data_IF_235732349275
#
_entry.id   IF_235732349275
#
_cell.length_a   1.000
_cell.length_b   1.000
_cell.length_c   1.000
_cell.angle_alpha   90.00
_cell.angle_beta   90.00
_cell.angle_gamma   90.00
#
_symmetry.space_group_name_H-M   'P 1'
#
loop_
_entity.id
_entity.type
_entity.pdbx_description
1 polymer ?
#
# COMPACT_ATOMS: atom_id res chain seq x y z
N UNK A 1 -17.41 -26.05 2.94
CA UNK A 1 -16.95 -24.80 3.44
C UNK A 1 -18.11 -23.87 3.74
N UNK A 2 -19.38 -23.85 3.91
CA UNK A 2 -20.31 -22.99 4.19
C UNK A 2 -20.51 -22.98 5.65
N UNK A 3 -19.87 -23.35 6.21
CA UNK A 3 -20.61 -23.69 8.18
C UNK A 3 -19.38 -22.94 8.70
N UNK A 4 -18.49 -22.05 8.85
CA UNK A 4 -17.70 -21.00 9.17
C UNK A 4 -17.72 -19.79 9.09
N UNK A 5 -18.65 -19.49 8.01
CA UNK A 5 -19.23 -18.34 7.74
C UNK A 5 -20.55 -17.84 8.64
N UNK A 6 -21.44 -19.00 8.77
CA UNK A 6 -22.46 -18.86 8.85
C UNK A 6 -22.43 -18.66 10.71
N UNK A 7 -21.52 -19.30 11.41
CA UNK A 7 -20.92 -19.21 12.66
C UNK A 7 -20.86 -17.61 13.38
N UNK A 8 -20.40 -17.12 12.01
CA UNK A 8 -20.00 -15.29 12.70
C UNK A 8 -21.29 -14.58 12.39
N UNK A 9 -22.40 -15.33 11.50
CA UNK A 9 -23.02 -13.68 11.23
C UNK A 9 -23.72 -14.16 12.50
N UNK A 10 -24.57 -14.93 13.45
CA UNK A 10 -25.35 -14.95 14.10
C UNK A 10 -24.41 -15.03 16.11
N UNK A 11 -23.54 -14.58 15.95
CA UNK A 11 -22.21 -14.36 16.71
C UNK A 11 -22.48 -12.56 17.33
N UNK A 12 -23.35 -12.12 18.66
CA UNK A 12 -23.62 -10.96 19.21
C UNK A 12 -22.04 -10.93 20.06
N UNK A 13 -21.00 -11.86 20.04
CA UNK A 13 -20.10 -11.66 20.92
C UNK A 13 -19.03 -10.58 20.43
N UNK A 14 -18.78 -9.50 21.28
CA UNK A 14 -18.25 -8.55 21.09
C UNK A 14 -16.43 -9.17 20.44
N UNK A 15 -15.86 -8.96 19.43
CA UNK A 15 -14.83 -9.01 18.56
C UNK A 15 -13.35 -8.10 19.05
N UNK A 16 -12.37 -8.70 19.02
CA UNK A 16 -11.52 -7.45 19.20
C UNK A 16 -10.46 -7.30 17.94
N UNK A 17 -11.01 -8.83 17.12
CA UNK A 17 -9.85 -8.81 15.75
C UNK A 17 -11.17 -9.13 15.00
N UNK A 18 -10.79 -8.58 13.59
CA UNK A 18 -11.63 -9.52 12.30
C UNK A 18 -10.69 -9.42 11.21
N UNK A 19 -10.59 -10.21 10.51
CA UNK A 19 -9.72 -10.99 9.73
C UNK A 19 -10.95 -11.49 8.52
N UNK A 20 -10.69 -10.36 7.44
CA UNK A 20 -11.64 -11.26 5.53
C UNK A 20 -10.71 -10.85 5.05
N UNK A 21 -9.74 -11.69 4.28
CA UNK A 21 -9.09 -11.34 3.01
C UNK A 21 -9.24 -12.75 2.36
N UNK A 22 -8.75 -12.63 1.04
CA UNK A 22 -8.58 -13.28 -0.29
C UNK A 22 -8.41 -14.98 0.19
N UNK A 23 -7.79 -15.19 0.97
CA UNK A 23 -7.02 -16.54 0.94
C UNK A 23 -8.38 -17.61 2.11
N UNK A 24 -9.22 -16.68 2.38
CA UNK A 24 -10.47 -17.26 3.38
C UNK A 24 -11.66 -16.99 2.40
N UNK A 25 -11.81 -15.66 1.95
CA UNK A 25 -13.01 -15.23 0.84
C UNK A 25 -13.04 -15.00 -0.29
N UNK A 26 -12.96 -16.00 -1.32
CA UNK A 26 -12.73 -15.47 -2.28
C UNK A 26 -14.07 -14.42 -3.24
N UNK A 27 -14.03 -13.47 -3.24
CA UNK A 27 -15.19 -12.79 -3.63
C UNK A 27 -15.59 -12.94 -5.34
N UNK A 28 -14.59 -13.02 -5.89
CA UNK A 28 -14.68 -12.49 -7.14
C UNK A 28 -15.60 -14.44 -7.48
N UNK A 29 -15.35 -15.02 -6.80
CA UNK A 29 -16.27 -16.54 -7.54
C UNK A 29 -17.61 -16.28 -7.08
N UNK A 30 -18.52 -15.42 -6.17
CA UNK A 30 -19.51 -15.54 -5.71
C UNK A 30 -20.33 -14.45 -7.11
N UNK A 31 -21.41 -14.93 -7.19
CA UNK A 31 -22.39 -14.33 -8.12
C UNK A 31 -23.35 -12.94 -7.33
N UNK A 32 -23.34 -12.22 -8.44
CA UNK A 32 -23.86 -10.33 -7.60
C UNK A 32 -24.67 -10.47 -6.20
N UNK A 33 -25.82 -11.80 -6.28
CA UNK A 33 -26.57 -11.59 -5.14
C UNK A 33 -26.00 -12.04 -3.92
N UNK A 34 -25.24 -13.04 -3.89
CA UNK A 34 -24.23 -13.93 -2.84
C UNK A 34 -23.17 -12.96 -2.55
N UNK A 35 -22.35 -12.27 -3.13
CA UNK A 35 -21.48 -11.08 -3.04
C UNK A 35 -22.37 -9.96 -2.18
N UNK A 36 -23.14 -9.31 -3.03
CA UNK A 36 -24.70 -8.60 -2.08
C UNK A 36 -24.66 -8.89 -0.81
N UNK A 37 -25.45 -10.02 -0.44
CA UNK A 37 -25.30 -10.42 0.72
C UNK A 37 -24.31 -10.83 1.63
N UNK A 38 -23.43 -11.41 1.72
CA UNK A 38 -22.05 -11.46 2.12
C UNK A 38 -21.91 -9.77 2.35
N UNK A 39 -21.47 -8.52 1.62
CA UNK A 39 -21.29 -7.44 2.15
C UNK A 39 -21.74 -6.82 2.56
N UNK A 40 -23.18 -7.32 3.43
CA UNK A 40 -24.46 -6.83 3.80
C UNK A 40 -24.30 -7.25 5.15
N UNK A 41 -23.81 -8.91 5.42
CA UNK A 41 -23.42 -9.39 6.81
C UNK A 41 -22.27 -9.01 7.44
N UNK A 42 -21.33 -8.74 6.52
CA UNK A 42 -20.19 -8.23 7.15
C UNK A 42 -20.31 -6.72 7.55
N UNK A 43 -20.84 -6.06 6.92
CA UNK A 43 -21.03 -4.74 7.30
C UNK A 43 -21.73 -4.52 8.58
N UNK A 44 -23.15 -5.85 8.72
CA UNK A 44 -23.53 -5.80 10.25
C UNK A 44 -23.02 -6.20 11.16
N UNK A 45 -21.97 -6.86 10.81
CA UNK A 45 -21.02 -7.66 11.83
C UNK A 45 -20.27 -6.65 12.58
N UNK A 46 -19.43 -6.26 11.67
CA UNK A 46 -18.37 -4.99 12.11
C UNK A 46 -18.95 -3.85 12.31
N UNK A 47 -20.06 -3.35 12.38
CA UNK A 47 -20.96 -2.55 12.99
C UNK A 47 -21.99 -2.68 14.55
N UNK A 48 -21.78 -3.55 14.48
CA UNK A 48 -21.97 -4.12 15.69
C UNK A 48 -20.99 -4.42 16.80
N UNK A 49 -19.70 -4.42 16.65
CA UNK A 49 -18.66 -4.16 17.51
C UNK A 49 -18.30 -2.39 17.89
N UNK A 50 -18.18 -2.64 19.15
CA UNK A 50 -18.30 -1.72 20.07
C UNK A 50 -16.39 -1.77 20.59
N UNK A 51 -15.83 -2.61 20.09
CA UNK A 51 -14.45 -3.22 21.17
C UNK A 51 -13.18 -3.55 20.01
N UNK A 52 -13.95 -3.22 18.41
CA UNK A 52 -12.80 -3.60 17.38
C UNK A 52 -11.57 -3.10 17.57
N UNK A 53 -10.10 -3.81 17.68
CA UNK A 53 -9.35 -3.10 17.20
C UNK A 53 -8.48 -3.66 16.46
N UNK A 54 -8.60 -4.50 15.48
CA UNK A 54 -7.91 -4.37 14.30
C UNK A 54 -8.91 -4.57 13.27
N UNK A 55 -9.07 -4.61 12.11
CA UNK A 55 -9.66 -5.21 11.08
C UNK A 55 -8.33 -4.97 9.64
N UNK A 56 -8.75 -6.52 9.00
CA UNK A 56 -8.02 -6.98 7.96
C UNK A 56 -9.68 -7.47 6.75
N UNK A 57 -9.11 -6.47 5.63
CA UNK A 57 -9.87 -6.35 4.63
C UNK A 57 -8.68 -6.90 3.08
N UNK A 58 -8.21 -7.43 3.47
CA UNK A 58 -6.64 -7.77 2.09
C UNK A 58 -7.27 -8.85 0.93
N UNK A 59 -6.87 -7.62 -0.16
CA UNK A 59 -7.17 -8.76 -1.49
C UNK A 59 -8.23 -9.27 -1.87
N UNK A 60 -9.70 -8.30 -0.77
CA UNK A 60 -10.78 -8.64 -1.02
C UNK A 60 -11.64 -8.40 -2.80
N UNK A 61 -11.07 -7.53 -3.37
CA UNK A 61 -11.19 -6.72 -4.62
C UNK A 61 -12.41 -6.42 -4.45
N UNK A 62 -12.89 -5.61 -3.41
CA UNK A 62 -13.74 -4.28 -3.24
C UNK A 62 -14.54 -3.48 -4.55
N UNK A 63 -15.53 -3.25 -4.83
CA UNK A 63 -15.77 -1.73 -5.63
C UNK A 63 -15.79 -0.87 -4.48
N UNK A 64 -15.62 0.53 -5.21
CA UNK A 64 -15.81 1.52 -4.18
C UNK A 64 -16.67 1.29 -3.38
N UNK A 65 -17.51 1.33 -3.74
CA UNK A 65 -19.02 1.54 -2.96
C UNK A 65 -18.92 0.34 -1.52
N UNK A 66 -18.55 -1.00 -2.12
CA UNK A 66 -18.74 -2.09 -0.89
C UNK A 66 -17.21 -1.72 0.13
N UNK A 67 -15.90 -1.40 -0.46
CA UNK A 67 -15.07 -0.96 0.75
C UNK A 67 -14.88 0.28 1.60
N UNK A 68 -15.83 1.37 0.51
CA UNK A 68 -16.21 2.25 1.35
C UNK A 68 -16.96 2.34 2.72
N UNK A 69 -18.10 1.74 2.28
CA UNK A 69 -19.13 1.03 2.85
C UNK A 69 -18.67 0.37 4.83
N UNK A 70 -17.89 -0.52 4.29
CA UNK A 70 -17.39 -1.43 5.27
C UNK A 70 -16.24 -0.34 5.95
N UNK A 71 -15.50 0.12 5.66
CA UNK A 71 -15.13 1.24 6.38
C UNK A 71 -15.74 2.10 7.76
N UNK A 72 -16.62 2.72 6.62
CA UNK A 72 -17.77 3.72 7.50
C UNK A 72 -18.23 3.06 8.61
N UNK A 73 -18.61 1.57 8.69
CA UNK A 73 -19.60 0.44 9.26
C UNK A 73 -18.43 0.41 10.63
N UNK A 74 -16.84 0.71 10.63
CA UNK A 74 -16.64 1.13 11.81
C UNK A 74 -16.57 1.83 12.64
N UNK A 75 -17.53 2.89 12.28
CA UNK A 75 -17.85 3.94 13.44
C UNK A 75 -18.22 3.90 14.46
N UNK A 76 -18.81 2.62 15.46
CA UNK A 76 -19.01 2.13 16.11
C UNK A 76 -17.63 1.68 17.32
N UNK A 77 -16.18 1.58 16.22
CA UNK A 77 -15.20 1.36 16.95
C UNK A 77 -14.68 2.41 17.17
N UNK A 78 -14.70 3.31 16.44
CA UNK A 78 -13.59 4.70 15.96
C UNK A 78 -12.48 4.80 17.50
N UNK A 79 -13.21 4.65 18.60
CA UNK A 79 -12.24 4.85 19.74
C UNK A 79 -11.26 3.79 20.02
N UNK A 80 -11.32 2.44 19.26
CA UNK A 80 -10.97 1.45 19.96
C UNK A 80 -10.31 0.70 18.90
N UNK A 81 -10.30 1.03 17.48
CA UNK A 81 -9.79 0.79 16.31
C UNK A 81 -8.17 1.31 16.51
N UNK A 82 -7.33 0.13 16.25
CA UNK A 82 -5.99 0.82 15.94
C UNK A 82 -5.05 0.18 14.81
N UNK A 83 -5.87 -1.00 14.42
CA UNK A 83 -5.36 -1.25 12.99
C UNK A 83 -6.11 -1.43 12.01
N UNK A 84 -5.66 -0.85 10.56
CA UNK A 84 -6.74 -1.50 9.47
C UNK A 84 -5.28 -2.00 8.69
N UNK A 85 -6.22 -2.64 7.73
CA UNK A 85 -5.48 -3.53 6.80
C UNK A 85 -6.06 -3.78 5.49
N UNK A 86 -5.44 -2.92 4.42
CA UNK A 86 -6.61 -2.95 3.02
C UNK A 86 -5.46 -2.68 1.96
N UNK A 87 -4.47 -3.58 1.85
CA UNK A 87 -3.82 -4.11 0.73
C UNK A 87 -4.97 -4.85 -0.49
N UNK A 88 -4.53 -4.04 -1.56
CA UNK A 88 -5.02 -4.51 -2.29
C UNK A 88 -7.03 -4.98 -1.79
N UNK A 89 -7.23 -4.49 -1.29
CA UNK A 89 -8.80 -4.39 -0.81
C UNK A 89 -9.87 -4.24 -2.21
N UNK A 90 -9.31 -3.00 -3.07
CA UNK A 90 -10.08 -2.79 -3.86
C UNK A 90 -9.54 -3.32 -5.04
N UNK A 91 -10.86 -3.33 -6.03
CA UNK A 91 -10.77 -4.09 -7.57
C UNK A 91 -9.40 -3.37 -7.95
N UNK A 92 -8.90 -3.71 -8.76
CA UNK A 92 -7.41 -3.21 -9.96
C UNK A 92 -7.67 -1.95 -10.64
N UNK A 93 -7.45 -1.36 -10.44
CA UNK A 93 -7.91 0.18 -11.10
C UNK A 93 -7.88 1.09 -10.63
N UNK A 94 -8.61 0.76 -9.20
CA UNK A 94 -9.51 1.76 -8.19
C UNK A 94 -8.05 2.78 -7.63
N UNK A 95 -8.46 4.25 -7.49
CA UNK A 95 -8.23 5.18 -7.35
C UNK A 95 -8.80 6.32 -6.74
N UNK A 96 -8.05 7.43 -6.21
CA UNK A 96 -8.99 8.47 -5.85
C UNK A 96 -9.57 9.55 -6.85
N UNK A 97 -10.66 9.72 -6.92
CA UNK A 97 -11.02 10.95 -7.72
C UNK A 97 -10.60 12.75 -7.00
N UNK A 98 -10.17 13.46 -8.03
CA UNK A 98 -9.36 14.66 -7.34
C UNK A 98 -10.78 15.45 -8.30
N UNK A 99 -11.56 16.30 -7.27
CA UNK A 99 -12.79 16.86 -8.27
C UNK A 99 -12.16 18.15 -8.96
N UNK A 100 -11.38 18.36 -9.81
CA UNK A 100 -11.29 18.83 -10.88
C UNK A 100 -10.79 18.16 -11.97
N UNK A 101 -11.64 18.57 -12.67
CA UNK A 101 -12.14 18.40 -13.85
C UNK A 101 -10.77 18.29 -15.35
N UNK A 102 -11.24 16.90 -15.69
CA UNK A 102 -11.19 16.21 -16.67
C UNK A 102 -11.65 15.10 -17.73
N UNK A 103 -13.59 15.09 -17.50
CA UNK A 103 -14.15 13.87 -17.72
C UNK A 103 -13.78 13.56 -19.09
N UNK A 104 -12.83 12.71 -19.10
CA UNK A 104 -12.91 11.70 -20.18
C UNK A 104 -13.78 10.67 -20.10
N UNK A 105 -14.97 10.74 -20.76
CA UNK A 105 -15.79 10.02 -20.70
C UNK A 105 -15.38 8.83 -21.01
N UNK A 106 -15.00 7.79 -20.67
CA UNK A 106 -15.32 6.52 -20.68
C UNK A 106 -16.12 5.76 -19.86
N UNK A 107 -17.48 5.75 -20.06
CA UNK A 107 -18.49 5.08 -19.55
C UNK A 107 -17.98 3.81 -18.98
N UNK A 108 -17.33 3.31 -19.29
CA UNK A 108 -16.57 1.90 -18.79
C UNK A 108 -16.03 1.96 -17.48
N UNK A 109 -15.40 3.30 -17.10
CA UNK A 109 -14.29 3.41 -15.71
C UNK A 109 -15.02 3.79 -14.99
N UNK A 110 -16.35 4.73 -15.22
CA UNK A 110 -17.02 6.14 -14.32
C UNK A 110 -17.04 5.41 -12.67
N UNK A 111 -17.26 3.85 -12.41
CA UNK A 111 -17.86 2.99 -11.61
C UNK A 111 -16.33 2.57 -10.70
N UNK A 112 -15.32 2.84 -11.07
CA UNK A 112 -14.02 2.73 -10.29
C UNK A 112 -13.04 3.53 -9.74
N UNK A 113 -13.98 4.76 -9.21
CA UNK A 113 -13.24 5.59 -8.06
C UNK A 113 -13.62 5.72 -6.75
N UNK A 114 -12.50 5.89 -6.18
CA UNK A 114 -13.08 6.21 -4.69
C UNK A 114 -13.53 7.64 -4.84
N UNK A 115 -14.51 8.50 -3.89
CA UNK A 115 -14.91 9.96 -3.93
C UNK A 115 -13.23 10.11 -2.26
N UNK A 116 -13.37 11.02 -2.54
CA UNK A 116 -11.71 11.74 -1.74
C UNK A 116 -12.55 11.64 -0.61
N UNK A 117 -13.70 12.21 -0.93
CA UNK A 117 -14.50 12.97 0.85
C UNK A 117 -15.34 11.86 1.60
N UNK A 118 -15.58 10.80 0.71
CA UNK A 118 -16.45 9.57 1.40
C UNK A 118 -14.90 8.30 2.15
N UNK A 119 -13.74 8.60 1.29
CA UNK A 119 -12.78 8.07 1.92
C UNK A 119 -12.07 8.59 3.32
N UNK A 120 -12.15 9.78 3.07
CA UNK A 120 -11.29 10.65 4.00
C UNK A 120 -12.40 10.24 5.27
N UNK A 121 -13.86 10.58 5.07
CA UNK A 121 -14.99 10.32 5.76
C UNK A 121 -14.73 9.32 6.55
N UNK A 122 -14.61 7.84 5.87
CA UNK A 122 -14.03 6.70 6.61
C UNK A 122 -13.16 6.58 7.20
N UNK A 123 -11.73 6.56 6.55
CA UNK A 123 -10.41 6.33 7.94
C UNK A 123 -10.26 7.54 8.93
N UNK A 124 -10.56 8.96 7.84
CA UNK A 124 -10.85 9.53 8.96
C UNK A 124 -11.59 9.92 10.48
N UNK A 125 -12.58 8.75 10.28
CA UNK A 125 -13.66 9.21 11.68
C UNK A 125 -12.34 8.18 12.89
N UNK A 126 -11.71 7.28 12.77
CA UNK A 126 -10.90 6.31 13.60
C UNK A 126 -10.00 7.17 14.27
N UNK A 127 -10.42 7.81 15.52
CA UNK A 127 -9.61 8.50 16.47
C UNK A 127 -8.37 7.88 16.98
N UNK A 128 -8.55 6.74 16.94
CA UNK A 128 -7.24 6.06 17.13
C UNK A 128 -6.63 4.88 16.37
N UNK A 129 -6.55 5.35 15.76
CA UNK A 129 -5.92 4.37 14.55
C UNK A 129 -4.07 4.80 14.68
N UNK A 130 -3.45 3.63 14.99
CA UNK A 130 -1.96 3.90 14.72
C UNK A 130 -1.40 3.62 13.35
N UNK A 131 -2.04 2.42 13.25
CA UNK A 131 -1.51 1.40 12.30
C UNK A 131 -2.68 1.56 10.90
N UNK A 132 -2.09 2.13 9.35
CA UNK A 132 -2.81 2.04 8.60
C UNK A 132 -1.89 1.51 7.02
N UNK A 133 -2.59 0.49 6.82
CA UNK A 133 -2.17 -0.46 5.76
C UNK A 133 -2.94 -0.35 4.55
N UNK A 134 -2.49 0.35 3.40
CA UNK A 134 -3.29 0.57 2.06
C UNK A 134 -2.40 0.69 1.14
N UNK A 135 -3.01 0.44 -0.17
CA UNK A 135 -2.03 1.06 -1.63
C UNK A 135 -1.86 2.42 -1.85
N UNK A 136 -0.72 2.58 -2.56
CA UNK A 136 -0.12 4.30 -2.50
C UNK A 136 -1.28 4.79 -3.56
N UNK A 137 -2.19 4.33 -4.09
CA UNK A 137 -3.08 5.10 -4.62
C UNK A 137 -3.90 5.66 -3.62
N UNK A 138 -4.61 4.56 -2.85
CA UNK A 138 -5.41 5.52 -1.56
C UNK A 138 -5.42 6.50 -0.83
N UNK A 139 -4.07 7.11 -0.56
CA UNK A 139 -3.68 8.33 0.14
C UNK A 139 -3.22 9.18 -1.18
N UNK A 140 -2.35 8.73 -2.46
CA UNK A 140 -2.18 9.75 -3.22
C UNK A 140 -3.01 10.78 -3.59
N UNK A 141 -2.63 12.08 -3.38
CA UNK A 141 -3.61 12.95 -3.81
C UNK A 141 -2.44 14.69 -4.36
N UNK A 142 -2.81 14.90 -5.51
CA UNK A 142 -2.03 16.01 -6.30
C UNK A 142 -1.20 16.91 -5.32
N UNK A 143 -2.07 17.61 -4.10
CA UNK A 143 -1.82 18.20 -3.01
C UNK A 143 -1.11 17.47 -2.05
N UNK A 144 -1.30 15.97 -2.20
CA UNK A 144 -0.74 15.31 -0.86
C UNK A 144 -1.81 15.47 0.13
N UNK A 145 -2.90 16.46 0.20
CA UNK A 145 -3.82 17.18 1.50
C UNK A 145 -4.07 16.06 2.55
N UNK A 146 -4.90 14.89 1.42
CA UNK A 146 -5.21 13.94 2.28
C UNK A 146 -4.29 13.28 3.06
N UNK A 147 -3.27 12.85 2.63
CA UNK A 147 -2.21 12.45 3.97
C UNK A 147 -2.21 13.78 4.72
N UNK A 148 -1.69 14.89 4.77
CA UNK A 148 -1.82 16.59 5.42
C UNK A 148 -2.80 16.05 6.59
N UNK A 149 -4.19 15.84 6.12
CA UNK A 149 -5.68 16.03 6.95
C UNK A 149 -5.88 14.99 8.21
N UNK A 150 -5.34 13.76 7.21
CA UNK A 150 -4.94 12.69 8.20
C UNK A 150 -3.89 12.86 9.25
N UNK A 151 -3.03 12.61 8.96
CA UNK A 151 -1.47 13.05 9.79
C UNK A 151 -2.30 14.49 10.86
N UNK A 152 -2.95 15.94 10.35
CA UNK A 152 -3.76 16.22 11.55
C UNK A 152 -4.63 16.00 12.29
N UNK A 153 -5.31 14.71 12.17
CA UNK A 153 -6.62 14.16 13.05
C UNK A 153 -5.65 13.08 13.89
N UNK A 154 -5.09 12.47 13.39
CA UNK A 154 -4.43 11.51 14.48
C UNK A 154 -3.30 11.95 14.89
N UNK A 155 -2.65 12.55 14.50
CA UNK A 155 -1.06 13.30 15.16
C UNK A 155 -0.33 12.15 15.79
N UNK A 156 -0.22 12.55 17.42
CA UNK A 156 1.35 11.35 17.57
C UNK A 156 0.62 9.94 17.78
N UNK A 157 -0.96 9.65 17.42
CA UNK A 157 -1.33 8.56 17.71
C UNK A 157 -0.62 7.84 16.24
N UNK A 158 -1.07 8.43 15.19
CA UNK A 158 -0.42 7.75 13.89
C UNK A 158 1.07 7.16 13.96
N UNK A 159 1.23 6.10 14.34
CA UNK A 159 2.90 5.27 13.85
C UNK A 159 3.08 4.39 13.18
N UNK A 160 1.95 4.22 12.30
CA UNK A 160 2.62 3.21 11.03
C UNK A 160 1.70 3.32 9.80
N UNK A 161 2.00 4.16 8.51
CA UNK A 161 1.52 3.98 7.54
C UNK A 161 2.41 2.70 6.38
N UNK A 162 1.82 1.83 6.30
CA UNK A 162 2.21 0.72 5.93
C UNK A 162 1.44 1.00 3.93
N UNK A 163 2.84 1.50 2.64
CA UNK A 163 1.97 2.02 1.40
C UNK A 163 2.32 0.31 0.74
N UNK A 164 1.39 -0.21 -0.14
CA UNK A 164 1.46 -1.05 -1.06
C UNK A 164 1.65 -0.51 -2.51
N UNK A 165 3.11 -0.09 -3.09
CA UNK A 165 3.49 0.22 -4.27
C UNK A 165 3.09 -0.69 -5.61
N UNK A 166 2.18 -0.41 -6.57
CA UNK A 166 2.22 -1.26 -7.58
C UNK A 166 2.62 -0.25 -8.97
N UNK A 167 3.32 -0.93 -10.04
CA UNK A 167 3.21 -0.02 -11.16
C UNK A 167 1.78 0.47 -12.10
N UNK A 168 0.86 -0.08 -12.24
CA UNK A 168 -0.40 0.44 -12.83
C UNK A 168 -0.90 1.43 -11.43
N UNK A 169 -0.69 1.85 -10.36
CA UNK A 169 -0.56 2.73 -9.68
C UNK A 169 -0.11 4.44 -9.78
N UNK A 170 1.19 4.06 -10.68
CA UNK A 170 1.94 5.23 -11.07
C UNK A 170 1.97 5.75 -12.28
N UNK A 171 1.58 4.54 -13.34
CA UNK A 171 1.58 4.55 -14.59
C UNK A 171 0.41 3.93 -15.47
N UNK A 172 -0.07 4.81 -16.06
CA UNK A 172 -1.41 4.03 -16.77
C UNK A 172 -0.78 4.14 -18.21
N UNK A 173 -1.17 2.95 -18.77
CA UNK A 173 -0.92 2.97 -20.50
C UNK A 173 -2.19 3.43 -21.12
N UNK A 174 -1.58 4.27 -22.12
CA UNK A 174 -2.62 4.40 -23.31
C UNK A 174 -3.43 3.99 -24.17
N UNK A 175 -4.32 4.42 -24.37
CA UNK A 175 -4.91 3.40 -25.71
C UNK A 175 -3.83 3.11 -26.92
N UNK A 176 -2.89 4.03 -26.83
CA UNK A 176 -2.14 4.87 -28.24
C UNK A 176 -0.99 3.72 -27.83
N UNK A 177 -0.65 2.82 -26.89
CA UNK A 177 0.62 2.82 -26.15
C UNK A 177 1.61 3.42 -25.86
N UNK A 178 1.03 5.07 -25.14
CA UNK A 178 2.07 5.73 -23.91
C UNK A 178 1.49 5.60 -23.06
N UNK A 179 2.29 6.31 -22.22
CA UNK A 179 2.29 6.42 -20.71
C UNK A 179 1.58 7.83 -19.69
N UNK A 180 0.84 7.69 -19.29
CA UNK A 180 0.16 8.60 -18.69
C UNK A 180 0.69 8.64 -17.02
N UNK A 181 0.77 9.87 -16.38
CA UNK A 181 1.71 9.33 -15.24
C UNK A 181 0.27 9.93 -14.34
N UNK A 182 0.28 9.26 -13.42
CA UNK A 182 -0.60 9.38 -12.20
C UNK A 182 -0.38 9.99 -10.93
N UNK A 183 -1.14 9.91 -9.98
CA UNK A 183 -0.99 11.00 -9.10
C UNK A 183 -0.11 10.72 -8.16
N UNK A 184 0.77 11.57 -7.80
CA UNK A 184 2.17 11.06 -6.96
C UNK A 184 2.04 12.19 -5.43
N UNK A 185 2.50 12.37 -4.37
CA UNK A 185 2.61 12.96 -2.94
C UNK A 185 3.27 14.00 -3.10
N UNK A 186 2.90 15.25 -3.11
CA UNK A 186 4.74 16.04 -3.07
C UNK A 186 5.17 15.72 -1.86
N UNK A 187 6.56 16.31 -1.68
CA UNK A 187 7.65 16.51 -0.68
C UNK A 187 7.13 17.59 0.19
N UNK A 188 6.24 18.63 -0.12
CA UNK A 188 5.55 19.01 1.13
C UNK A 188 4.85 18.91 1.38
N UNK A 189 4.14 17.83 1.35
CA UNK A 189 2.86 17.10 1.70
C UNK A 189 3.49 16.33 3.18
N UNK A 190 4.48 15.79 2.69
CA UNK A 190 5.18 14.97 3.62
C UNK A 190 5.90 15.70 4.43
N UNK A 191 6.85 16.55 4.27
CA UNK A 191 6.92 17.99 5.68
C UNK A 191 5.90 18.28 6.37
N UNK A 192 4.79 18.56 5.66
CA UNK A 192 3.71 18.97 6.42
C UNK A 192 2.66 17.64 7.42
N UNK A 193 3.34 16.80 7.11
CA UNK A 193 2.47 15.00 7.48
C UNK A 193 3.47 15.02 9.03
N UNK A 194 5.12 15.29 8.70
CA UNK A 194 5.41 15.12 9.75
C UNK A 194 5.64 16.40 10.58
N UNK A 195 5.44 17.16 10.56
CA UNK A 195 4.94 18.43 11.39
C UNK A 195 3.48 18.12 12.10
N UNK A 196 3.03 17.65 11.95
CA UNK A 196 1.20 17.12 12.64
C UNK A 196 1.51 15.63 13.30
N UNK A 197 2.28 14.93 12.62
CA UNK A 197 2.26 13.02 12.99
C UNK A 197 4.12 12.73 13.14
N UNK A 198 4.67 13.78 14.16
CA UNK A 198 6.18 13.65 13.83
C UNK A 198 6.53 11.89 14.42
N UNK A 199 5.91 11.05 14.66
CA UNK A 199 6.17 9.59 15.36
C UNK A 199 5.59 8.84 13.63
N UNK A 200 5.30 9.30 13.12
CA UNK A 200 4.48 8.69 11.95
C UNK A 200 6.02 7.71 11.14
N UNK A 201 5.79 6.26 10.96
CA UNK A 201 6.95 5.98 10.45
C UNK A 201 6.35 5.28 8.84
N UNK A 202 6.85 5.31 8.10
CA UNK A 202 6.69 4.78 6.81
C UNK A 202 7.38 3.83 6.17
N UNK A 203 6.18 2.30 6.06
CA UNK A 203 6.74 1.05 5.42
C UNK A 203 6.12 1.03 3.76
N UNK A 204 7.16 0.70 3.04
CA UNK A 204 7.19 0.70 1.52
C UNK A 204 7.40 -0.93 1.05
N UNK A 205 6.17 -1.71 0.64
CA UNK A 205 6.02 -2.56 -0.80
C UNK A 205 6.01 -2.26 -1.43
N UNK A 206 7.67 -2.46 -2.66
CA UNK A 206 7.18 -1.86 -4.01
C UNK A 206 7.60 -3.32 -4.88
N UNK A 207 6.46 -4.02 -5.53
CA UNK A 207 6.12 -4.90 -5.96
C UNK A 207 5.78 -5.03 -7.19
N UNK A 208 6.98 -5.57 -7.69
CA UNK A 208 7.23 -6.01 -9.69
C UNK A 208 7.65 -4.63 -10.17
N UNK A 209 8.33 -3.75 -9.55
CA UNK A 209 8.58 -2.26 -10.14
C UNK A 209 10.55 -2.76 -10.18
N UNK A 210 10.92 -3.42 -11.61
CA UNK A 210 12.10 -2.99 -11.73
C UNK A 210 12.87 -1.71 -12.02
N UNK A 211 12.20 -0.78 -12.52
CA UNK A 211 13.10 0.65 -13.02
C UNK A 211 12.99 1.69 -11.33
N UNK A 212 13.90 1.58 -11.74
CA UNK A 212 14.77 3.24 -10.70
C UNK A 212 13.58 4.17 -11.15
N UNK A 213 13.43 4.63 -12.05
CA UNK A 213 12.57 5.92 -12.40
C UNK A 213 11.19 5.99 -12.44
N UNK A 214 10.83 4.33 -11.97
CA UNK A 214 9.35 4.16 -11.51
C UNK A 214 9.07 4.43 -9.88
N UNK A 215 10.06 3.48 -9.28
CA UNK A 215 9.55 3.23 -7.88
C UNK A 215 10.55 4.56 -7.02
N UNK A 216 11.19 5.77 -8.14
CA UNK A 216 11.68 6.90 -6.93
C UNK A 216 10.46 7.98 -6.87
N UNK A 217 9.16 7.45 -7.75
CA UNK A 217 8.02 8.15 -7.64
C UNK A 217 7.08 8.01 -6.44
N UNK A 218 7.53 6.90 -5.79
CA UNK A 218 6.75 6.93 -4.39
C UNK A 218 6.90 7.87 -3.66
N UNK A 219 8.54 7.76 -3.34
CA UNK A 219 8.86 8.28 -2.41
C UNK A 219 9.38 9.79 -2.43
N UNK A 220 9.66 10.68 -1.51
CA UNK A 220 10.27 12.00 -1.80
C UNK A 220 11.55 12.18 -0.49
N UNK A 221 12.54 13.01 -0.52
CA UNK A 221 13.57 13.34 0.73
C UNK A 221 12.71 13.31 2.06
N UNK A 222 11.92 13.56 2.07
CA UNK A 222 11.04 13.97 3.45
C UNK A 222 10.09 13.00 3.76
N UNK A 223 9.78 12.12 3.28
CA UNK A 223 9.09 10.90 3.42
C UNK A 223 9.62 10.21 5.01
N UNK A 224 9.30 10.32 5.74
CA UNK A 224 9.87 9.40 6.92
C UNK A 224 9.92 7.77 6.92
N UNK A 225 10.96 7.35 5.87
CA UNK A 225 11.01 5.68 5.47
C UNK A 225 11.62 5.16 6.65
N UNK A 226 11.08 4.00 7.15
CA UNK A 226 11.24 3.07 8.01
C UNK A 226 11.60 1.86 7.41
N UNK A 227 10.75 1.38 6.73
CA UNK A 227 10.77 -0.07 6.14
C UNK A 227 10.78 0.44 4.49
N UNK A 228 11.82 -0.11 3.74
CA UNK A 228 11.58 0.14 2.13
C UNK A 228 12.02 -1.65 1.94
N UNK A 229 10.71 -2.25 1.48
CA UNK A 229 10.60 -3.44 0.57
C UNK A 229 10.92 -3.75 -0.52
N UNK A 230 11.24 -4.03 -1.42
CA UNK A 230 11.36 -3.87 -3.21
C UNK A 230 11.59 -5.45 -3.21
N UNK A 231 10.46 -6.15 -4.46
CA UNK A 231 10.37 -6.67 -5.07
C UNK A 231 10.44 -6.69 -6.09
N UNK A 232 11.28 -7.14 -7.54
CA UNK A 232 11.59 -7.15 -8.59
C UNK A 232 11.08 -8.28 -9.62
N UNK A 233 9.49 -8.27 -9.79
CA UNK A 233 9.09 -8.93 -10.75
C UNK A 233 9.62 -9.75 -12.14
N UNK A 234 9.03 -11.07 -12.83
CA UNK A 234 9.85 -11.04 -14.30
C UNK A 234 9.75 -10.49 -15.12
N UNK A 235 11.26 -10.07 -15.44
CA UNK A 235 11.95 -10.60 -16.44
C UNK A 235 13.34 -9.19 -16.50
N UNK A 236 13.97 -10.23 -16.25
CA UNK A 236 15.55 -9.45 -16.35
C UNK A 236 16.46 -9.83 -17.57
N UNK A 237 15.46 -10.19 -18.41
CA UNK A 237 15.76 -9.88 -19.98
C UNK A 237 16.18 -8.89 -20.17
N UNK A 238 16.10 -7.97 -19.94
CA UNK A 238 16.02 -6.74 -20.32
C UNK A 238 16.82 -5.42 -19.06
N UNK A 239 16.67 -5.74 -17.90
CA UNK A 239 16.97 -4.91 -16.90
C UNK A 239 18.39 -5.19 -15.99
N UNK A 240 19.01 -3.76 -16.51
CA UNK A 240 20.66 -3.76 -15.76
C UNK A 240 20.58 -3.64 -14.58
N UNK A 241 21.68 -4.37 -14.15
CA UNK A 241 21.79 -3.96 -12.33
C UNK A 241 21.31 -2.75 -11.81
N UNK A 242 22.11 -1.66 -12.21
CA UNK A 242 22.37 0.05 -12.12
C UNK A 242 20.92 0.29 -11.46
N UNK A 243 20.04 -0.27 -12.17
CA UNK A 243 18.44 0.27 -11.37
C UNK A 243 18.28 0.17 -9.81
N UNK A 244 18.65 -0.85 -8.90
CA UNK A 244 18.86 -1.48 -8.11
C UNK A 244 20.09 -0.64 -7.56
N UNK A 245 21.05 -0.36 -7.83
CA UNK A 245 22.23 0.59 -7.11
C UNK A 245 21.57 2.31 -7.68
N UNK A 246 21.02 2.71 -8.32
CA UNK A 246 20.42 4.14 -8.18
C UNK A 246 19.34 3.81 -7.00
N UNK A 247 18.35 2.76 -6.88
CA UNK A 247 17.65 3.06 -5.63
C UNK A 247 18.74 2.69 -4.41
N UNK A 248 19.52 2.36 -4.11
CA UNK A 248 20.35 2.28 -3.19
C UNK A 248 21.04 3.52 -3.19
N UNK A 249 21.44 3.88 -3.63
CA UNK A 249 22.22 4.98 -3.68
C UNK A 249 21.31 6.51 -3.26
N UNK A 250 20.21 6.26 -3.94
CA UNK A 250 19.13 7.48 -3.64
C UNK A 250 18.61 7.37 -2.30
N UNK A 251 18.65 6.10 -1.54
CA UNK A 251 18.37 5.99 -0.17
C UNK A 251 19.51 6.15 1.06
N UNK A 252 20.40 5.88 0.69
CA UNK A 252 21.59 6.38 1.32
C UNK A 252 21.83 8.28 1.11
N UNK A 253 21.31 8.90 0.24
CA UNK A 253 21.69 10.08 -0.26
C UNK A 253 20.50 10.97 0.55
N UNK A 254 19.74 10.40 0.52
CA UNK A 254 18.38 11.00 0.94
C UNK A 254 18.34 10.90 2.35
N UNK A 255 18.86 9.69 3.11
CA UNK A 255 18.51 9.28 4.05
C UNK A 255 19.53 9.18 5.43
N UNK A 256 20.79 9.26 4.48
CA UNK A 256 22.15 8.91 5.34
C UNK A 256 21.62 10.13 6.53
N UNK A 257 21.23 11.10 6.71
CA UNK A 257 21.25 12.30 7.66
C UNK A 257 19.83 11.92 8.12
N UNK A 258 18.74 11.76 7.65
CA UNK A 258 17.68 11.07 8.57
C UNK A 258 17.61 9.84 9.03
N UNK A 259 18.02 9.81 10.02
CA UNK A 259 17.82 8.49 10.64
C UNK A 259 16.38 7.37 10.88
N UNK A 260 15.83 7.96 9.96
CA UNK A 260 14.12 7.26 9.91
C UNK A 260 14.11 6.20 9.47
N UNK A 261 15.17 5.69 8.45
CA UNK A 261 15.51 4.48 7.54
C UNK A 261 15.80 3.48 8.31
N UNK A 262 15.43 2.04 9.02
CA UNK A 262 15.75 1.18 9.77
C UNK A 262 16.27 -0.25 9.10
N UNK A 263 15.27 -0.30 8.19
CA UNK A 263 15.22 -1.63 6.67
C UNK A 263 15.16 -1.18 5.70
N UNK A 264 16.13 -1.77 5.07
CA UNK A 264 16.01 -2.26 3.24
C UNK A 264 15.80 -3.28 2.86
N UNK A 265 15.27 -3.98 2.64
CA UNK A 265 14.88 -5.44 2.29
C UNK A 265 14.53 -5.85 0.42
N UNK A 266 15.33 -6.34 0.24
CA UNK A 266 15.44 -6.54 -1.88
C UNK A 266 15.13 -7.71 -1.56
N UNK A 267 14.18 -8.24 -2.53
CA UNK A 267 13.56 -9.60 -2.99
C UNK A 267 13.74 -9.56 -4.52
N UNK A 268 14.73 -9.88 -5.13
CA UNK A 268 14.94 -10.38 -6.77
C UNK A 268 14.98 -11.74 -6.99
N UNK A 269 13.67 -11.30 -7.94
CA UNK A 269 13.69 -12.83 -8.94
C UNK A 269 14.58 -13.15 -9.51
N UNK A 270 14.81 -14.65 -9.14
CA UNK A 270 16.05 -15.26 -9.54
C UNK A 270 15.91 -15.55 -11.56
N UNK A 271 16.70 -15.79 -11.74
CA UNK A 271 17.07 -15.60 -13.88
C UNK A 271 15.89 -16.49 -14.32
N UNK A 272 15.08 -16.49 -15.24
CA UNK A 272 14.44 -17.74 -15.80
C UNK A 272 15.30 -18.16 -17.03
N UNK A 273 16.31 -17.31 -18.00
CA UNK A 273 16.48 -17.87 -19.04
C UNK A 273 17.99 -18.05 -18.85
N UNK A 274 18.10 -18.89 -19.84
CA UNK A 274 19.37 -19.88 -19.97
C UNK A 274 20.61 -18.97 -21.11
N UNK A 275 20.34 -17.58 -21.21
CA UNK A 275 21.08 -17.05 -21.55
C UNK A 275 22.27 -15.71 -21.30
N UNK A 276 21.36 -15.01 -19.65
CA UNK A 276 22.27 -14.73 -19.10
C UNK A 276 23.03 -15.39 -18.07
N UNK A 277 24.41 -15.78 -18.10
CA UNK A 277 24.97 -16.52 -16.85
C UNK A 277 24.17 -16.06 -15.53
N UNK A 278 23.54 -16.95 -14.66
CA UNK A 278 23.09 -16.71 -13.69
C UNK A 278 24.14 -16.27 -12.33
N UNK A 279 24.88 -17.10 -12.38
CA UNK A 279 26.09 -16.67 -11.67
C UNK A 279 26.35 -15.56 -11.79
N UNK A 280 26.79 -15.11 -12.83
CA UNK A 280 27.37 -13.62 -13.09
C UNK A 280 26.32 -12.73 -12.42
N UNK A 281 25.19 -12.71 -12.96
CA UNK A 281 24.35 -11.49 -12.67
C UNK A 281 24.07 -12.13 -10.89
N UNK A 282 24.31 -12.93 -10.06
CA UNK A 282 24.08 -13.10 -8.99
C UNK A 282 25.49 -12.69 -7.96
N UNK A 283 26.45 -12.80 -8.76
CA UNK A 283 27.88 -11.93 -8.27
C UNK A 283 27.79 -10.86 -8.24
N UNK A 284 27.43 -10.11 -9.53
CA UNK A 284 26.90 -8.85 -9.54
C UNK A 284 26.11 -8.15 -8.65
N UNK A 285 25.02 -8.43 -8.37
CA UNK A 285 24.27 -7.79 -7.28
C UNK A 285 25.06 -8.29 -5.77
N UNK A 286 25.73 -9.34 -5.24
CA UNK A 286 26.42 -9.28 -4.29
C UNK A 286 27.26 -8.37 -4.26
N UNK A 287 28.14 -8.42 -5.17
CA UNK A 287 29.30 -7.27 -5.45
C UNK A 287 28.67 -6.14 -4.98
N UNK A 288 27.76 -5.56 -5.11
CA UNK A 288 27.03 -4.21 -5.29
C UNK A 288 26.49 -4.49 -4.10
N UNK A 289 25.89 -5.43 -3.60
CA UNK A 289 25.65 -5.70 -1.45
C UNK A 289 27.03 -5.75 -0.83
N UNK A 290 28.42 -6.06 -1.40
CA UNK A 290 29.27 -5.48 -0.53
C UNK A 290 29.63 -4.06 0.15
N UNK A 291 29.21 -3.70 -1.86
CA UNK A 291 29.69 -2.24 -1.35
C UNK A 291 28.80 -1.12 -0.73
N UNK A 292 27.85 -1.64 -0.88
CA UNK A 292 26.45 -0.77 0.27
C UNK A 292 26.15 -1.09 1.62
N UNK A 293 26.58 -2.57 2.23
CA UNK A 293 26.38 -3.15 3.37
C UNK A 293 27.44 -2.60 4.03
N UNK A 294 28.42 -1.90 3.92
CA UNK A 294 29.50 -1.24 4.54
C UNK A 294 28.47 0.31 5.02
N UNK A 295 28.24 0.96 4.37
CA UNK A 295 27.32 2.25 4.02
C UNK A 295 25.77 2.42 5.27
N UNK A 296 25.15 1.29 4.71
CA UNK A 296 24.34 0.87 5.66
C UNK A 296 24.21 0.25 7.05
N UNK A 297 25.01 -0.28 7.12
CA UNK A 297 26.10 -0.48 8.70
C UNK A 297 26.22 0.80 9.38
N UNK A 298 27.53 1.48 8.72
CA UNK A 298 27.97 3.01 9.52
C UNK A 298 25.93 4.18 10.21
N UNK A 299 25.02 3.51 8.91
CA UNK A 299 23.51 4.42 9.25
C UNK A 299 22.97 3.69 10.10
N UNK A 300 23.47 2.28 10.77
CA UNK A 300 22.52 1.46 11.26
C UNK A 300 21.48 1.08 10.90
N UNK A 301 21.26 0.77 9.71
CA UNK A 301 20.31 0.39 8.70
C UNK A 301 20.41 -1.16 8.55
N UNK A 302 19.64 -1.93 8.74
CA UNK A 302 19.51 -3.65 8.70
C UNK A 302 19.47 -3.62 7.08
N UNK A 303 20.25 -3.82 5.99
CA UNK A 303 20.17 -4.41 4.74
C UNK A 303 20.18 -5.80 3.99
N UNK A 304 19.18 -6.32 3.95
CA UNK A 304 18.85 -7.55 3.26
C UNK A 304 18.86 -7.44 1.58
N UNK A 305 19.31 -8.37 0.76
CA UNK A 305 19.15 -8.69 -0.39
C UNK A 305 18.94 -10.24 -0.52
N UNK A 306 17.64 -10.84 -0.97
CA UNK A 306 17.06 -12.02 -1.04
C UNK A 306 17.17 -12.51 -2.51
N UNK A 307 16.85 -13.66 -2.79
CA UNK A 307 16.79 -14.41 -3.88
C UNK A 307 15.52 -15.36 -3.87
N UNK A 308 14.44 -15.52 -4.93
CA UNK A 308 13.34 -16.40 -4.92
C UNK A 308 13.47 -17.29 -6.21
N UNK A 309 12.95 -18.10 -6.14
CA UNK A 309 12.69 -18.60 -7.69
C UNK A 309 10.78 -18.68 -6.91
N UNK A 310 10.77 -18.72 -8.48
CA UNK A 310 9.24 -19.00 -9.09
C UNK A 310 8.96 -20.44 -9.05
#
# INVERSE_FOLDING_TARGET
MHFHCHRLVHSEKQKKHISVWEQLIRLQTFDRINRKNLIIDLERIICKQTRLRSICLEGLSLTPDEGVRLLLALHNSRKTIKHVYCWRAFEKMVGLTVDTVHHFKSEFYGNKRIKKSDWFRAIGCLEFLTTLSINYAYIATPTGDLLVCLAKKLRTNWHWLQLLCLEEEILQRTEDGGYVEKVVIPDRAWKAAHFWAPVLKVQYAIIGIPEYDIHKKFFTKHTPIHTFALSTSIDLRFRQPWYIDCTIKTLCTWYADTLDVYHVNMQLQDVIHNGFEKEKWIKSIRCMMICFKHDFDRMGVKFNIDFYCC
#
